data_IF_923366901386
#
_entry.id   IF_923366901386
#
_cell.length_a   1.000
_cell.length_b   1.000
_cell.length_c   1.000
_cell.angle_alpha   90.00
_cell.angle_beta   90.00
_cell.angle_gamma   90.00
#
_symmetry.space_group_name_H-M   'P 1'
#
loop_
_entity.id
_entity.type
_entity.pdbx_description
1 polymer ?
#
# COMPACT_ATOMS: atom_id res chain seq x y z
N UNK A 1 -14.49 26.06 6.00
CA UNK A 1 -13.69 24.83 6.50
C UNK A 1 -13.67 24.04 5.14
N UNK A 2 -12.64 24.36 4.65
CA UNK A 2 -12.14 23.34 3.86
C UNK A 2 -11.73 21.75 4.12
N UNK A 3 -11.18 21.24 2.82
CA UNK A 3 -10.76 19.81 2.74
C UNK A 3 -9.22 19.60 3.64
N UNK A 4 -9.24 18.40 3.90
CA UNK A 4 -7.82 18.33 4.66
C UNK A 4 -7.61 17.26 4.12
N UNK A 5 -5.99 16.90 4.02
CA UNK A 5 -5.17 15.85 3.00
C UNK A 5 -4.55 15.03 4.42
N UNK A 6 -4.53 14.20 4.33
CA UNK A 6 -3.37 13.31 5.10
C UNK A 6 -2.84 12.21 4.30
N UNK A 7 -1.50 11.99 4.20
CA UNK A 7 -0.54 11.10 3.77
C UNK A 7 -0.74 9.98 4.51
N UNK A 8 -1.23 8.64 3.79
CA UNK A 8 -0.91 7.52 4.14
C UNK A 8 0.20 6.46 3.60
N UNK A 9 1.13 7.12 3.20
CA UNK A 9 1.95 6.22 2.67
C UNK A 9 3.62 6.55 3.17
N UNK A 10 3.98 5.24 3.13
CA UNK A 10 5.54 5.28 3.83
C UNK A 10 6.51 5.68 2.64
N UNK A 11 7.55 6.30 3.12
CA UNK A 11 8.79 6.67 2.14
C UNK A 11 8.96 5.58 1.71
N UNK A 12 9.12 5.67 0.07
CA UNK A 12 9.92 4.66 -0.56
C UNK A 12 11.03 4.60 -1.12
N UNK A 13 11.47 3.85 -1.67
CA UNK A 13 13.10 3.87 -2.18
C UNK A 13 14.31 2.96 -1.66
N UNK A 14 15.47 3.10 -2.44
CA UNK A 14 16.86 1.87 -1.79
C UNK A 14 16.39 1.90 -0.16
N UNK A 15 16.69 0.68 0.68
CA UNK A 15 16.71 0.48 1.71
C UNK A 15 14.81 1.07 2.50
N UNK A 16 14.34 0.70 1.78
CA UNK A 16 12.85 0.71 2.31
C UNK A 16 12.45 -0.60 3.12
N UNK A 17 11.96 -0.45 3.88
CA UNK A 17 11.86 -2.17 4.73
C UNK A 17 10.66 -2.61 3.61
N UNK A 18 11.35 -3.73 3.52
CA UNK A 18 11.16 -4.75 2.67
C UNK A 18 10.75 -6.49 3.28
N UNK A 19 10.42 -7.16 3.16
CA UNK A 19 10.53 -8.49 2.48
C UNK A 19 11.47 -9.36 2.97
N UNK A 20 12.37 -9.90 3.85
CA UNK A 20 13.49 -10.38 3.99
C UNK A 20 14.18 -11.44 3.19
N UNK A 21 12.79 -11.87 2.07
CA UNK A 21 13.78 -12.71 1.01
C UNK A 21 13.35 -11.87 -0.23
N UNK A 22 12.54 -10.78 -0.15
CA UNK A 22 12.90 -10.30 -1.56
C UNK A 22 14.28 -9.20 -2.11
N UNK A 23 14.80 -8.95 -3.24
CA UNK A 23 15.50 -8.23 -3.37
C UNK A 23 15.08 -6.38 -2.97
N UNK A 24 16.26 -5.63 -2.70
CA UNK A 24 15.64 -4.41 -2.21
C UNK A 24 15.53 -3.51 -3.70
N UNK A 25 14.69 -2.37 -3.44
CA UNK A 25 14.69 -1.69 -4.52
C UNK A 25 15.75 -1.16 -5.00
N UNK A 26 15.94 -1.25 -6.29
CA UNK A 26 17.11 -0.78 -6.64
C UNK A 26 16.65 0.47 -7.98
N UNK A 27 17.20 1.67 -7.62
CA UNK A 27 17.01 2.74 -8.39
C UNK A 27 18.42 3.25 -9.38
N UNK A 28 18.68 2.68 -10.75
CA UNK A 28 19.87 3.12 -11.54
C UNK A 28 19.73 4.14 -12.35
N UNK A 29 20.55 5.18 -12.37
CA UNK A 29 20.68 5.95 -13.31
C UNK A 29 21.38 5.89 -14.64
N UNK A 30 20.23 6.44 -15.62
CA UNK A 30 20.48 5.79 -17.08
C UNK A 30 21.15 6.68 -18.10
N UNK A 31 20.39 8.32 -17.27
CA UNK A 31 21.40 9.53 -17.65
C UNK A 31 21.21 10.17 -16.30
N UNK A 32 22.66 10.80 -17.05
CA UNK A 32 22.36 11.86 -15.48
C UNK A 32 22.84 13.60 -16.40
N UNK A 33 22.16 14.58 -15.55
CA UNK A 33 22.22 16.23 -15.75
C UNK A 33 23.26 16.44 -16.09
N UNK A 34 24.36 16.20 -15.52
CA UNK A 34 25.64 16.75 -16.32
C UNK A 34 26.21 16.52 -18.01
N UNK A 35 25.81 15.31 -17.90
CA UNK A 35 26.39 14.43 -19.20
C UNK A 35 24.75 15.08 -20.34
N UNK A 36 24.46 14.57 -20.12
CA UNK A 36 22.96 14.99 -20.78
C UNK A 36 21.96 15.80 -20.85
N UNK A 37 22.05 16.77 -19.89
CA UNK A 37 20.81 17.57 -19.78
C UNK A 37 19.60 16.94 -18.89
N UNK A 38 19.14 15.51 -19.10
CA UNK A 38 18.07 15.09 -18.15
C UNK A 38 18.20 13.79 -17.78
N UNK A 39 17.41 13.45 -16.47
CA UNK A 39 17.40 12.55 -16.02
C UNK A 39 16.74 11.57 -15.90
N UNK A 40 17.24 10.03 -15.85
CA UNK A 40 16.82 9.09 -16.79
C UNK A 40 16.86 7.98 -15.47
N UNK A 41 16.16 7.31 -15.34
CA UNK A 41 16.11 6.32 -13.99
C UNK A 41 15.61 4.76 -14.35
N UNK A 42 16.39 3.63 -14.17
CA UNK A 42 15.64 2.17 -13.98
C UNK A 42 15.32 2.48 -12.35
N UNK A 43 14.19 2.06 -12.35
CA UNK A 43 13.48 1.47 -11.12
C UNK A 43 13.56 0.08 -11.58
N UNK A 44 13.51 -1.27 -10.19
CA UNK A 44 13.24 -2.67 -10.31
C UNK A 44 13.08 -2.52 -8.63
N UNK A 45 11.99 -3.33 -8.66
CA UNK A 45 11.23 -2.92 -7.37
C UNK A 45 10.25 -4.59 -7.97
N UNK A 46 9.96 -4.88 -6.02
CA UNK A 46 8.64 -6.15 -6.20
C UNK A 46 7.43 -5.25 -5.82
N UNK A 47 6.25 -5.69 -6.49
CA UNK A 47 5.14 -5.19 -6.08
C UNK A 47 4.51 -5.00 -4.71
N UNK A 48 4.66 -5.80 -3.94
CA UNK A 48 4.65 -6.11 -2.24
C UNK A 48 6.21 -4.80 -1.77
N UNK A 49 5.76 -3.45 -2.18
CA UNK A 49 6.90 -2.87 -1.49
C UNK A 49 6.24 -2.19 -0.85
N UNK A 50 6.65 -1.79 0.74
CA UNK A 50 5.91 -0.57 1.43
C UNK A 50 4.59 -0.53 1.50
N UNK A 51 3.88 0.76 1.41
CA UNK A 51 2.43 0.93 0.88
C UNK A 51 1.72 0.64 -0.56
N UNK A 52 1.16 -0.58 -0.53
CA UNK A 52 0.66 -0.81 -1.75
C UNK A 52 -0.92 -1.94 -1.56
N UNK A 53 -1.23 -2.45 -2.75
CA UNK A 53 -2.84 -3.15 -3.05
C UNK A 53 -2.31 -4.26 -3.71
N UNK A 54 -2.94 -5.08 -2.93
CA UNK A 54 -3.00 -6.22 -3.47
C UNK A 54 -4.27 -6.57 -4.17
N UNK A 55 -3.71 -7.00 -5.73
CA UNK A 55 -5.14 -7.57 -6.43
C UNK A 55 -5.22 -9.04 -6.05
N UNK A 56 -6.80 -9.34 -6.38
CA UNK A 56 -7.02 -10.84 -6.38
C UNK A 56 -5.93 -11.90 -6.65
N UNK A 57 -5.75 -11.48 -8.08
CA UNK A 57 -4.64 -12.33 -8.67
C UNK A 57 -3.39 -12.83 -7.82
N UNK A 58 -3.11 -11.91 -7.07
CA UNK A 58 -1.71 -12.17 -5.67
C UNK A 58 -2.39 -13.53 -4.94
N UNK A 59 -3.57 -14.22 -4.45
CA UNK A 59 -3.63 -14.96 -3.71
C UNK A 59 -4.41 -16.07 -4.17
N UNK A 60 -5.34 -15.82 -5.17
CA UNK A 60 -6.11 -16.60 -5.90
C UNK A 60 -6.08 -16.88 -7.26
N UNK A 61 -5.68 -18.12 -7.49
CA UNK A 61 -5.52 -18.46 -9.24
C UNK A 61 -6.70 -17.97 -10.19
N UNK A 62 -6.71 -17.24 -11.06
CA UNK A 62 -7.43 -16.83 -12.24
C UNK A 62 -8.43 -15.75 -11.66
N UNK A 63 -8.26 -15.23 -11.16
CA UNK A 63 -8.96 -13.55 -10.28
C UNK A 63 -8.33 -12.96 -10.83
N UNK A 64 -8.55 -11.62 -11.18
CA UNK A 64 -8.54 -10.32 -11.58
C UNK A 64 -6.82 -9.50 -11.15
N UNK A 65 -5.88 -9.23 -11.98
CA UNK A 65 -4.31 -8.63 -11.85
C UNK A 65 -5.02 -7.33 -11.99
N UNK A 66 -3.98 -6.63 -11.11
CA UNK A 66 -4.24 -4.78 -10.84
C UNK A 66 -4.99 -3.99 -11.69
N UNK A 67 -4.47 -4.18 -12.50
CA UNK A 67 -5.20 -3.55 -14.20
C UNK A 67 -6.37 -3.93 -14.31
N UNK A 68 -7.08 -5.37 -14.32
CA UNK A 68 -8.39 -5.06 -14.12
C UNK A 68 -9.09 -5.42 -13.49
N UNK A 69 -8.85 -4.65 -12.21
CA UNK A 69 -9.89 -4.82 -11.10
C UNK A 69 -10.55 -3.14 -11.93
N UNK A 70 -11.78 -3.32 -11.14
CA UNK A 70 -12.41 -1.86 -11.69
C UNK A 70 -12.26 -0.73 -10.70
N UNK A 71 -12.24 0.60 -11.54
CA UNK A 71 -11.42 1.81 -10.94
C UNK A 71 -12.56 2.03 -9.58
N UNK A 72 -13.97 1.77 -9.46
CA UNK A 72 -14.65 2.42 -8.31
C UNK A 72 -14.14 1.91 -6.85
N UNK A 73 -13.44 1.12 -7.41
CA UNK A 73 -13.06 0.15 -5.73
C UNK A 73 -11.59 0.77 -5.43
N UNK A 74 -11.08 2.17 -5.84
CA UNK A 74 -9.70 2.32 -5.42
C UNK A 74 -9.86 3.46 -4.97
N UNK A 75 -11.32 4.52 -4.89
CA UNK A 75 -11.85 5.36 -4.43
C UNK A 75 -13.04 5.34 -3.50
N UNK A 76 -12.99 5.52 -2.21
CA UNK A 76 -14.03 5.54 -0.94
C UNK A 76 -13.99 6.23 0.10
N UNK A 77 -15.14 6.40 0.27
CA UNK A 77 -15.38 6.11 1.94
C UNK A 77 -15.06 4.93 2.87
N UNK A 78 -14.08 5.66 4.00
CA UNK A 78 -13.53 4.32 4.61
C UNK A 78 -13.70 5.07 6.23
N UNK A 79 -13.90 4.37 7.20
CA UNK A 79 -13.95 4.30 8.46
C UNK A 79 -12.37 4.24 9.14
N UNK A 80 -12.05 4.70 10.26
CA UNK A 80 -10.90 4.84 10.97
C UNK A 80 -11.06 4.49 12.64
N UNK A 81 -10.87 3.86 13.11
CA UNK A 81 -10.93 2.64 13.94
C UNK A 81 -9.56 2.31 14.89
N UNK A 82 -9.61 2.80 16.17
CA UNK A 82 -8.39 2.45 16.69
C UNK A 82 -8.48 1.54 17.60
N UNK A 83 -8.19 0.23 17.56
CA UNK A 83 -8.05 -0.91 18.36
C UNK A 83 -6.87 -1.33 18.56
N UNK A 84 -6.56 -1.38 20.06
CA UNK A 84 -4.81 -0.91 21.02
C UNK A 84 -4.89 -2.49 20.90
N UNK A 85 -4.15 -3.26 20.50
CA UNK A 85 -3.21 -4.59 21.12
C UNK A 85 -1.80 -4.37 21.24
N UNK A 86 -1.80 -5.74 22.30
CA UNK A 86 -0.52 -6.12 22.53
C UNK A 86 0.22 -7.33 21.46
N UNK A 87 1.63 -7.19 21.27
CA UNK A 87 2.56 -7.84 20.49
C UNK A 87 1.99 -9.05 20.58
N UNK A 88 1.68 -9.27 19.25
CA UNK A 88 0.80 -10.91 18.16
C UNK A 88 -0.68 -11.13 18.81
N UNK A 89 -1.11 -10.49 19.47
CA UNK A 89 -2.73 -9.79 19.38
C UNK A 89 -3.52 -9.88 18.61
N UNK A 90 -4.31 -10.64 17.63
CA UNK A 90 -4.99 -10.37 16.55
C UNK A 90 -5.96 -9.73 16.88
N UNK A 91 -6.41 -9.28 16.07
CA UNK A 91 -7.70 -8.38 15.72
C UNK A 91 -9.10 -9.07 15.11
N UNK A 92 -10.12 -9.30 16.57
CA UNK A 92 -11.23 -10.49 16.06
C UNK A 92 -12.48 -9.89 15.62
N UNK A 93 -13.70 -10.48 15.39
CA UNK A 93 -14.90 -9.64 15.58
C UNK A 93 -15.79 -9.32 16.25
N UNK A 94 -15.05 -9.36 17.31
CA UNK A 94 -15.77 -8.70 18.63
C UNK A 94 -14.93 -7.45 19.05
N UNK A 95 -14.25 -7.33 18.68
CA UNK A 95 -12.98 -6.14 18.42
C UNK A 95 -13.81 -4.81 17.49
N UNK A 96 -14.15 -5.82 16.18
CA UNK A 96 -14.48 -4.82 15.09
C UNK A 96 -16.35 -4.58 15.41
N UNK A 97 -16.91 -5.19 16.33
CA UNK A 97 -17.98 -5.47 16.67
C UNK A 97 -18.25 -4.14 17.55
N UNK A 98 -16.81 -3.87 18.24
CA UNK A 98 -17.20 -2.86 19.56
C UNK A 98 -16.99 -1.56 19.10
N UNK A 99 -15.76 -1.67 18.02
CA UNK A 99 -15.44 -0.50 17.63
C UNK A 99 -16.19 0.66 16.71
N UNK A 100 -16.66 -0.41 15.67
CA UNK A 100 -17.56 0.51 14.74
C UNK A 100 -18.42 -0.59 14.27
N UNK A 101 -19.16 -1.75 15.12
CA UNK A 101 -20.56 -2.27 14.74
C UNK A 101 -21.45 -1.70 14.17
N UNK A 102 -22.26 -0.67 15.12
CA UNK A 102 -22.98 0.55 14.51
C UNK A 102 -22.99 1.43 13.25
N UNK A 103 -21.83 1.26 13.04
CA UNK A 103 -21.32 1.85 12.14
C UNK A 103 -21.37 1.62 10.76
N UNK A 104 -21.18 0.14 10.60
CA UNK A 104 -21.38 -0.75 9.27
C UNK A 104 -22.67 -1.24 9.15
N UNK A 105 -22.84 -1.67 9.86
CA UNK A 105 -24.39 -2.62 10.28
C UNK A 105 -25.44 -1.65 11.24
N UNK A 106 -26.30 -0.72 10.62
CA UNK A 106 -27.17 -0.10 11.20
C UNK A 106 -28.55 -1.18 10.97
#
# INVERSE_FOLDING_TARGET
MGLKFYNLSHRWGFQCPNWPYFPDVKIERIHYMAKSGVLSQRITTSMHSTTHIDAPAHVVQGTPFIDEVPLPHFFGSGIVVSIRKKKWESITADDLERACGKAIRP
#
